data_IF_935698475925
#
_entry.id   IF_935698475925
#
_cell.length_a   1.000
_cell.length_b   1.000
_cell.length_c   1.000
_cell.angle_alpha   90.00
_cell.angle_beta   90.00
_cell.angle_gamma   90.00
#
_symmetry.space_group_name_H-M   'P 1'
#
loop_
_entity.id
_entity.type
_entity.pdbx_description
1 polymer ?
#
# COMPACT_ATOMS: atom_id res chain seq x y z
N UNK A 1 -38.12 6.40 -15.70
CA UNK A 1 -36.84 5.80 -16.85
C UNK A 1 -35.74 6.07 -16.74
N UNK A 2 -35.65 7.81 -16.68
CA UNK A 2 -34.42 8.35 -17.08
C UNK A 2 -33.83 8.04 -15.77
N UNK A 3 -33.90 8.12 -14.06
CA UNK A 3 -33.39 7.81 -12.73
C UNK A 3 -32.93 6.31 -12.90
N UNK A 4 -33.27 5.47 -13.68
CA UNK A 4 -32.76 4.17 -13.62
C UNK A 4 -31.58 4.36 -14.51
N UNK A 5 -31.71 4.82 -15.66
CA UNK A 5 -30.33 4.50 -16.51
C UNK A 5 -29.13 5.92 -15.52
N UNK A 6 -29.43 6.74 -15.19
CA UNK A 6 -28.79 7.25 -14.01
C UNK A 6 -28.02 6.67 -13.22
N UNK A 7 -28.75 5.67 -12.36
CA UNK A 7 -27.92 4.82 -11.92
C UNK A 7 -26.88 3.56 -12.03
N UNK A 8 -27.54 3.15 -13.34
CA UNK A 8 -26.50 2.16 -14.23
C UNK A 8 -25.37 2.63 -14.68
N UNK A 9 -24.95 3.66 -15.17
CA UNK A 9 -24.38 5.17 -15.56
C UNK A 9 -23.47 5.14 -14.08
N UNK A 10 -23.79 5.29 -12.79
CA UNK A 10 -22.90 5.41 -11.72
C UNK A 10 -22.57 4.73 -11.81
N UNK A 11 -22.66 3.31 -11.72
CA UNK A 11 -22.16 1.70 -10.98
C UNK A 11 -21.08 1.92 -11.61
N UNK A 12 -21.41 1.74 -13.56
CA UNK A 12 -20.19 1.45 -14.40
C UNK A 12 -18.95 2.50 -14.07
N UNK A 13 -19.02 3.68 -13.67
CA UNK A 13 -18.72 4.49 -13.42
C UNK A 13 -17.09 4.21 -12.16
N UNK A 14 -17.63 3.39 -11.34
CA UNK A 14 -17.01 3.17 -10.12
C UNK A 14 -16.18 1.90 -10.15
N UNK A 15 -17.06 0.90 -10.93
CA UNK A 15 -15.92 -0.37 -11.36
C UNK A 15 -14.73 -0.16 -12.42
N UNK A 16 -14.29 0.81 -12.91
CA UNK A 16 -13.46 0.81 -13.45
C UNK A 16 -11.74 0.82 -13.34
N UNK A 17 -11.70 0.79 -12.02
CA UNK A 17 -10.56 0.39 -10.87
C UNK A 17 -9.95 -1.04 -11.36
N UNK A 18 -10.51 -2.25 -11.26
CA UNK A 18 -9.70 -3.42 -11.57
C UNK A 18 -9.50 -3.64 -12.50
N UNK A 19 -8.19 -3.19 -12.95
CA UNK A 19 -7.38 -3.48 -14.06
C UNK A 19 -5.96 -4.81 -13.87
N UNK A 20 -6.08 -5.82 -14.47
CA UNK A 20 -4.83 -6.23 -14.15
C UNK A 20 -3.45 -6.02 -14.88
N UNK A 21 -2.64 -5.24 -13.70
CA UNK A 21 -1.28 -4.57 -14.09
C UNK A 21 -0.48 -6.02 -14.35
N UNK A 22 0.49 -5.91 -15.28
CA UNK A 22 1.06 -7.20 -15.51
C UNK A 22 2.59 -6.93 -14.44
N UNK A 23 2.73 -8.37 -14.21
CA UNK A 23 4.23 -7.98 -13.18
C UNK A 23 5.20 -7.52 -13.96
N UNK A 24 5.69 -7.13 -14.90
CA UNK A 24 6.60 -6.10 -15.08
C UNK A 24 6.46 -4.77 -14.78
N UNK A 25 5.28 -3.97 -15.44
CA UNK A 25 4.59 -2.76 -14.95
C UNK A 25 4.97 -2.41 -13.69
N UNK A 26 5.18 -3.07 -12.50
CA UNK A 26 5.36 -2.66 -11.19
C UNK A 26 6.62 -2.30 -11.33
N UNK A 27 7.47 -2.27 -12.25
CA UNK A 27 9.13 -1.44 -11.88
C UNK A 27 8.61 0.10 -12.40
N UNK A 28 8.00 0.33 -13.40
CA UNK A 28 7.41 1.74 -13.82
C UNK A 28 6.46 2.73 -13.03
N UNK A 29 5.63 1.77 -12.44
CA UNK A 29 4.65 1.82 -11.86
C UNK A 29 4.84 2.63 -9.81
N UNK A 30 5.76 1.77 -9.52
CA UNK A 30 6.54 1.74 -8.07
C UNK A 30 7.69 2.43 -8.25
N UNK A 31 7.73 3.98 -8.09
CA UNK A 31 8.41 5.24 -8.14
C UNK A 31 9.04 5.16 -6.49
N UNK A 32 10.32 5.04 -6.38
CA UNK A 32 11.30 5.69 -5.26
C UNK A 32 10.51 6.38 -4.32
N UNK A 33 9.95 7.79 -5.08
CA UNK A 33 9.03 8.37 -3.91
C UNK A 33 7.82 7.61 -3.26
N UNK A 34 7.23 6.43 -3.59
CA UNK A 34 6.05 5.87 -3.52
C UNK A 34 6.76 4.52 -2.84
N UNK A 35 7.45 4.73 -2.41
CA UNK A 35 8.20 3.30 -1.02
C UNK A 35 7.75 3.50 0.10
N UNK A 36 7.11 2.46 0.80
CA UNK A 36 6.80 2.50 2.68
C UNK A 36 8.29 2.96 2.86
N UNK A 37 9.38 2.74 2.90
CA UNK A 37 10.40 3.02 3.47
C UNK A 37 11.47 3.81 2.68
N UNK A 38 11.42 5.01 2.46
CA UNK A 38 12.27 5.52 1.30
C UNK A 38 13.58 5.41 1.76
N UNK A 39 14.02 5.69 3.30
CA UNK A 39 15.34 4.94 3.94
C UNK A 39 15.58 3.71 4.60
N UNK A 40 15.68 2.97 4.44
CA UNK A 40 15.87 1.75 4.89
C UNK A 40 17.17 1.16 5.61
N UNK A 41 18.06 2.73 6.12
CA UNK A 41 19.25 1.99 7.36
C UNK A 41 18.54 3.23 7.97
N UNK A 42 17.34 4.27 7.94
CA UNK A 42 17.03 4.87 9.12
C UNK A 42 15.98 4.43 9.98
N UNK A 43 15.22 3.35 8.77
CA UNK A 43 14.10 2.48 9.54
C UNK A 43 14.41 1.57 10.51
N UNK A 44 15.56 0.86 9.74
CA UNK A 44 16.91 -0.19 10.90
C UNK A 44 16.80 0.47 11.76
N UNK A 45 17.70 1.68 12.00
CA UNK A 45 17.99 2.72 13.18
C UNK A 45 17.12 2.43 14.11
N UNK A 46 15.92 2.71 13.56
CA UNK A 46 14.24 2.72 14.22
C UNK A 46 14.03 1.37 15.43
N UNK A 47 13.97 0.46 14.18
CA UNK A 47 13.73 -0.58 14.32
C UNK A 47 14.68 -1.41 15.83
N UNK A 48 15.82 -0.91 15.47
CA UNK A 48 16.62 -1.12 16.54
C UNK A 48 16.88 -0.54 17.80
N UNK A 49 16.46 0.81 17.85
CA UNK A 49 16.22 1.88 19.17
C UNK A 49 14.94 0.99 19.63
N UNK A 50 13.68 0.68 18.94
CA UNK A 50 12.06 0.49 19.49
C UNK A 50 12.53 -0.88 20.03
N UNK A 51 13.23 -1.92 19.77
CA UNK A 51 13.48 -3.28 19.98
C UNK A 51 14.38 -3.31 21.45
N UNK A 52 15.53 -2.06 21.61
CA UNK A 52 15.84 -2.17 22.84
C UNK A 52 15.39 -1.47 23.59
N UNK A 53 14.29 -0.58 23.60
CA UNK A 53 13.39 0.18 24.53
C UNK A 53 12.16 -0.47 24.74
N UNK A 54 11.65 -1.08 24.04
CA UNK A 54 10.31 -1.50 24.30
C UNK A 54 10.16 -3.02 24.47
N UNK A 55 11.48 -4.07 23.82
CA UNK A 55 11.08 -5.39 23.77
C UNK A 55 9.79 -5.53 22.33
N UNK A 56 9.52 -4.86 22.20
CA UNK A 56 8.16 -5.19 20.52
C UNK A 56 8.57 -6.05 19.72
N UNK A 57 8.38 -6.75 19.54
CA UNK A 57 8.82 -7.15 17.91
C UNK A 57 8.04 -6.80 17.03
N UNK A 58 9.13 -5.99 16.64
CA UNK A 58 8.69 -5.15 14.90
C UNK A 58 8.79 -6.47 14.13
N UNK A 59 7.39 -6.23 13.64
CA UNK A 59 7.58 -7.39 12.32
C UNK A 59 7.68 -6.63 10.79
N UNK A 60 8.92 -6.97 10.48
CA UNK A 60 9.20 -5.92 9.05
C UNK A 60 7.97 -6.21 8.28
N UNK A 61 7.36 -4.62 7.78
CA UNK A 61 7.08 -4.37 6.77
C UNK A 61 7.00 -4.75 5.66
N UNK A 62 6.33 -5.98 5.50
CA UNK A 62 5.96 -7.32 3.96
C UNK A 62 6.12 -5.55 3.27
N UNK A 63 6.42 -5.70 2.02
CA UNK A 63 6.05 -4.86 0.47
C UNK A 63 4.89 -5.05 0.39
N UNK A 64 4.29 -4.14 1.36
CA UNK A 64 2.58 -4.07 1.05
C UNK A 64 2.04 -3.91 2.46
N UNK A 65 2.07 -2.99 3.38
CA UNK A 65 0.62 -3.08 4.29
C UNK A 65 -0.18 -4.41 4.91
N UNK A 66 0.68 -4.26 5.92
CA UNK A 66 -0.26 -4.92 7.34
C UNK A 66 -0.33 -3.59 8.23
N UNK A 67 -1.58 -4.25 8.44
CA UNK A 67 -2.06 -3.08 10.10
C UNK A 67 -0.87 -4.04 10.84
N UNK A 68 0.69 -2.84 11.44
CA UNK A 68 1.28 -3.48 12.29
C UNK A 68 0.87 -3.43 13.57
N UNK A 69 -0.24 -3.96 13.69
CA UNK A 69 -0.93 -4.19 15.06
C UNK A 69 -0.16 -5.30 15.67
N UNK A 70 0.23 -5.37 17.19
CA UNK A 70 0.93 -6.16 18.63
C UNK A 70 -0.81 -6.78 18.83
#
# INVERSE_FOLDING_TARGET
>A
MISRFLLILAVNCVAQGCTQVKVWERGNLAKSEMAFTPDPMQEKLHDHIYHSKEASQSVAAGAGGGCGCN
#
